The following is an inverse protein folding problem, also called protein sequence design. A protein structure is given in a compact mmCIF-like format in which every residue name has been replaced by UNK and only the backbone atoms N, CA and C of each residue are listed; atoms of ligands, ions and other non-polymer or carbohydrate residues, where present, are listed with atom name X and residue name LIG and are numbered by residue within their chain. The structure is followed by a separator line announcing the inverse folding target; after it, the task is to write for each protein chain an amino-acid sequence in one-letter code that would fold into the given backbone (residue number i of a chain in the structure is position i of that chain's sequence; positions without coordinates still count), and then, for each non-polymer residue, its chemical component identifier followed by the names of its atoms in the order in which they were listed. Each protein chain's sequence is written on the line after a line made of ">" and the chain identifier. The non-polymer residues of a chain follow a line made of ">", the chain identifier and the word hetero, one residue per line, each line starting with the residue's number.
data_IF_134383179554
#
_entry.id   IF_134383179554
#
_cell.length_a   1.000
_cell.length_b   1.000
_cell.length_c   1.000
_cell.angle_alpha   90.00
_cell.angle_beta   90.00
_cell.angle_gamma   90.00
#
_symmetry.space_group_name_H-M   'P 1'
#
loop_
_entity.id
_entity.type
_entity.pdbx_description
1 polymer ?
#
# COMPACT_ATOMS: atom_id res chain seq x y z
N UNK A 1 -18.19 14.14 -7.59
CA UNK A 1 -18.74 13.54 -8.39
C UNK A 1 -18.73 12.35 -8.38
N UNK A 2 -19.48 11.47 -8.73
CA UNK A 2 -19.68 9.76 -8.47
C UNK A 2 -19.13 8.72 -7.93
N UNK A 3 -19.01 8.52 -6.49
CA UNK A 3 -19.63 7.04 -6.11
C UNK A 3 -20.32 6.20 -6.92
N UNK A 4 -19.53 5.49 -7.83
CA UNK A 4 -20.61 4.12 -8.05
C UNK A 4 -19.88 3.27 -8.82
N UNK A 5 -20.05 2.16 -8.61
CA UNK A 5 -19.71 1.02 -9.22
C UNK A 5 -18.58 -0.10 -9.70
N UNK A 6 -18.30 -1.20 -9.38
CA UNK A 6 -17.55 -2.01 -9.32
C UNK A 6 -16.74 -2.10 -10.09
N UNK A 7 -15.16 -1.46 -10.14
CA UNK A 7 -13.75 -1.58 -10.83
C UNK A 7 -13.28 -2.87 -9.84
N UNK A 8 -12.66 -3.51 -10.44
CA UNK A 8 -12.66 -5.07 -9.69
C UNK A 8 -11.48 -4.22 -8.21
N UNK A 9 -11.46 -4.72 -7.14
CA UNK A 9 -11.10 -4.30 -5.72
C UNK A 9 -9.12 -4.26 -5.91
N UNK A 10 -8.70 -3.10 -6.48
CA UNK A 10 -7.43 -2.80 -6.34
C UNK A 10 -6.77 -3.60 -4.79
N UNK A 11 -5.94 -4.44 -5.27
CA UNK A 11 -6.20 -5.45 -4.31
C UNK A 11 -4.07 -5.35 -4.25
N UNK A 12 -3.74 -4.88 -2.85
CA UNK A 12 -2.34 -4.84 -2.89
C UNK A 12 -1.65 -5.64 -1.77
N UNK A 13 -0.86 -6.34 -2.04
CA UNK A 13 -0.17 -7.44 -1.76
C UNK A 13 1.41 -7.30 -0.96
N UNK A 14 1.65 -7.13 0.31
CA UNK A 14 3.14 -6.69 0.88
C UNK A 14 3.72 -8.15 0.97
N UNK A 15 4.98 -8.17 -0.03
CA UNK A 15 6.29 -9.08 -0.11
C UNK A 15 7.28 -8.82 0.61
N UNK A 16 8.09 -10.29 0.80
CA UNK A 16 9.41 -9.60 1.52
C UNK A 16 9.75 -8.10 2.57
N UNK A 17 8.95 -8.14 3.64
CA UNK A 17 8.79 -7.15 4.73
C UNK A 17 9.87 -7.46 5.37
N UNK A 18 10.70 -6.22 5.48
CA UNK A 18 11.93 -6.43 6.45
C UNK A 18 12.16 -4.97 6.66
N UNK A 19 12.61 -5.16 7.93
CA UNK A 19 12.70 -4.10 9.07
C UNK A 19 14.41 -3.77 9.28
N UNK A 20 14.51 -2.77 8.50
CA UNK A 20 16.09 -2.46 8.01
C UNK A 20 16.17 -1.81 9.60
N UNK A 21 17.01 -1.57 10.47
CA UNK A 21 16.98 -0.67 11.90
C UNK A 21 17.89 -0.08 11.92
N UNK A 22 19.29 -0.34 10.81
CA UNK A 22 20.26 0.48 10.23
C UNK A 22 19.66 1.68 9.76
N UNK A 23 19.02 1.93 8.48
CA UNK A 23 18.15 2.69 8.15
C UNK A 23 17.09 3.38 8.58
N UNK A 24 16.70 2.97 10.08
CA UNK A 24 15.70 3.33 10.68
C UNK A 24 14.21 3.18 9.88
N UNK A 25 13.83 2.19 8.61
CA UNK A 25 12.91 2.44 7.95
C UNK A 25 12.48 0.57 7.68
N UNK A 26 11.29 0.71 7.40
CA UNK A 26 11.03 -0.39 6.55
C UNK A 26 10.81 -0.78 5.33
N UNK A 27 11.60 -1.69 4.91
CA UNK A 27 11.59 -2.04 3.11
C UNK A 27 10.90 -3.65 2.58
N UNK A 28 9.78 -3.52 1.68
CA UNK A 28 8.92 -4.00 1.52
C UNK A 28 9.07 -4.02 -0.22
N UNK A 29 8.14 -4.94 -0.66
CA UNK A 29 8.08 -5.10 -2.29
C UNK A 29 6.74 -5.55 -2.51
N UNK A 30 6.00 -4.16 -2.98
CA UNK A 30 4.40 -3.89 -3.07
C UNK A 30 3.88 -4.55 -4.91
N UNK A 31 3.10 -5.56 -4.60
CA UNK A 31 2.94 -6.43 -5.92
C UNK A 31 1.04 -5.80 -5.72
N UNK A 32 0.90 -5.02 -7.21
CA UNK A 32 -0.55 -3.90 -6.70
C UNK A 32 -1.21 -5.04 -8.21
N UNK A 33 -2.33 -5.44 -7.44
CA UNK A 33 -3.24 -6.45 -8.42
C UNK A 33 -4.62 -5.86 -9.20
N UNK A 34 -4.88 -5.00 -9.99
CA UNK A 34 -5.72 -3.86 -10.68
C UNK A 34 -6.35 -4.58 -11.77
N UNK A 35 -7.41 -5.39 -11.47
CA UNK A 35 -8.34 -6.05 -12.75
C UNK A 35 -9.34 -4.65 -13.11
N UNK A 36 -9.44 -4.94 -14.33
CA UNK A 36 -10.00 -4.16 -15.44
C UNK A 36 -10.26 -2.41 -14.90
N UNK A 37 -9.46 -2.26 -14.25
CA UNK A 37 -8.10 -0.89 -13.80
C UNK A 37 -7.38 0.00 -15.00
N UNK A 38 -6.88 1.04 -15.26
CA UNK A 38 -5.66 1.67 -15.76
C UNK A 38 -4.76 1.64 -14.03
N UNK A 39 -3.56 2.09 -14.70
CA UNK A 39 -2.50 2.32 -13.62
C UNK A 39 -2.62 3.28 -12.35
N UNK A 40 -2.82 2.64 -11.58
CA UNK A 40 -3.06 2.97 -10.12
C UNK A 40 -1.81 4.49 -9.78
N UNK A 41 -2.47 5.06 -9.55
CA UNK A 41 -1.29 6.36 -8.97
C UNK A 41 -0.73 6.31 -7.74
N UNK A 42 0.61 6.48 -7.62
CA UNK A 42 1.39 6.82 -6.91
C UNK A 42 0.88 7.43 -5.07
N UNK A 43 0.11 8.57 -5.85
CA UNK A 43 -0.76 8.77 -4.03
C UNK A 43 -1.71 8.36 -3.62
N UNK A 44 -2.24 7.63 -4.14
CA UNK A 44 -3.73 6.53 -3.99
C UNK A 44 -2.98 5.08 -3.33
N UNK A 45 -2.02 4.40 -3.33
CA UNK A 45 -1.03 3.95 -3.22
C UNK A 45 -0.37 4.67 -1.79
N UNK A 46 0.03 5.11 -1.84
CA UNK A 46 0.37 5.95 -0.81
C UNK A 46 -0.55 6.34 0.82
N UNK A 47 -1.63 6.87 0.26
CA UNK A 47 -2.79 6.58 1.10
C UNK A 47 -3.58 5.44 1.53
N UNK A 48 -3.59 4.49 0.93
CA UNK A 48 -4.32 3.09 1.22
C UNK A 48 -3.19 2.65 1.91
N UNK A 49 -2.03 2.95 2.06
CA UNK A 49 -0.56 2.00 2.65
C UNK A 49 -0.58 2.72 3.92
N UNK A 50 -0.83 3.65 3.58
CA UNK A 50 -0.54 4.71 5.60
C UNK A 50 -1.90 4.60 5.95
N UNK A 51 -2.78 3.98 5.61
CA UNK A 51 -3.90 3.19 6.20
C UNK A 51 -3.92 1.97 7.06
N UNK A 52 -3.50 0.97 6.06
CA UNK A 52 -2.94 -0.28 6.37
C UNK A 52 -1.97 0.02 7.39
N UNK A 53 -0.87 0.70 7.27
CA UNK A 53 0.21 0.57 8.00
C UNK A 53 0.38 2.06 9.25
N UNK A 54 -0.45 2.83 9.48
CA UNK A 54 -0.75 4.03 10.49
C UNK A 54 0.10 3.46 11.33
N UNK A 55 -0.16 2.55 12.21
CA UNK A 55 -0.21 1.83 13.42
C UNK A 55 1.40 1.29 14.15
N UNK A 56 1.61 0.54 12.28
CA UNK A 56 2.66 -0.50 12.76
C UNK A 56 3.79 0.60 12.27
N UNK A 57 3.83 1.48 11.37
CA UNK A 57 4.92 2.43 10.95
C UNK A 57 5.37 3.64 12.46
N UNK A 58 4.16 3.92 12.99
CA UNK A 58 4.64 5.11 14.12
C UNK A 58 5.47 4.83 15.54
N UNK A 59 5.53 3.47 15.99
CA UNK A 59 6.00 2.90 16.87
C UNK A 59 7.51 1.98 16.79
N UNK A 60 8.32 2.56 17.07
CA UNK A 60 10.09 2.03 17.25
C UNK A 60 9.70 1.12 18.21
N UNK A 61 8.94 0.06 18.38
CA UNK A 61 9.35 -1.39 19.13
C UNK A 61 10.04 -1.69 18.31
#
# INVERSE_FOLDING_TARGET
>A
MADSKAAAAVTLRTRKFMTNRLLSRKQFVLEVIHPGRPNVSKAELKERLAKIYEHELLVGR
#
